data_IF_005655504602
#
_entry.id   IF_005655504602
#
_cell.length_a   1.000
_cell.length_b   1.000
_cell.length_c   1.000
_cell.angle_alpha   90.00
_cell.angle_beta   90.00
_cell.angle_gamma   90.00
#
_symmetry.space_group_name_H-M   'P 1'
#
loop_
_entity.id
_entity.type
_entity.pdbx_description
1 polymer ?
#
# COMPACT_ATOMS: atom_id res chain seq x y z
N UNK A 1 3.69 6.40 -4.47
CA UNK A 1 4.52 7.34 -4.53
C UNK A 1 5.13 7.86 -5.78
N UNK A 2 5.55 9.18 -6.56
CA UNK A 2 5.37 9.86 -7.53
C UNK A 2 7.24 10.24 -7.48
N UNK A 3 7.56 10.01 -8.36
CA UNK A 3 9.57 10.52 -8.01
C UNK A 3 9.37 11.48 -9.56
N UNK A 4 9.53 12.89 -9.29
CA UNK A 4 9.52 13.53 -10.14
C UNK A 4 11.15 14.69 -10.40
N UNK A 5 11.17 13.59 -11.94
CA UNK A 5 13.00 13.92 -12.45
C UNK A 5 13.23 14.95 -13.37
N UNK A 6 14.00 16.29 -12.67
CA UNK A 6 13.85 17.34 -12.99
C UNK A 6 15.20 18.06 -13.00
N UNK A 7 15.70 19.41 -13.53
CA UNK A 7 16.51 19.92 -13.82
C UNK A 7 17.00 20.21 -11.98
N UNK A 8 17.85 20.31 -11.54
CA UNK A 8 18.43 20.95 -10.40
C UNK A 8 18.16 22.70 -10.86
N UNK A 9 17.82 23.59 -9.36
CA UNK A 9 17.29 24.61 -9.78
C UNK A 9 18.80 25.27 -9.73
N UNK A 10 19.98 24.84 -9.43
CA UNK A 10 21.59 26.09 -9.17
C UNK A 10 22.07 25.56 -10.52
N UNK A 11 22.30 26.56 -11.41
CA UNK A 11 22.78 26.50 -12.33
C UNK A 11 24.06 26.25 -12.67
N UNK A 12 24.88 25.98 -11.55
CA UNK A 12 25.99 25.18 -12.11
C UNK A 12 26.44 23.41 -11.41
N UNK A 13 24.81 23.39 -11.45
CA UNK A 13 24.73 21.53 -11.40
C UNK A 13 24.03 20.79 -12.37
N UNK A 14 25.49 19.97 -12.84
CA UNK A 14 25.00 18.90 -13.85
C UNK A 14 23.50 18.35 -13.98
N UNK A 15 23.34 18.55 -14.18
CA UNK A 15 21.19 17.92 -14.53
C UNK A 15 21.67 16.15 -14.10
N UNK A 16 20.38 15.18 -13.48
CA UNK A 16 21.16 14.18 -12.62
C UNK A 16 21.14 12.76 -14.25
N UNK A 17 19.89 13.65 -15.01
CA UNK A 17 20.32 13.08 -16.74
C UNK A 17 21.27 13.20 -17.83
N UNK A 18 22.43 13.85 -17.30
CA UNK A 18 23.75 14.04 -17.81
C UNK A 18 25.28 13.18 -16.97
N UNK A 19 24.80 13.09 -15.59
CA UNK A 19 25.45 12.65 -14.56
C UNK A 19 25.58 10.96 -14.92
N UNK A 20 26.57 10.53 -15.50
CA UNK A 20 26.91 9.35 -15.61
C UNK A 20 26.99 8.30 -14.78
N UNK A 21 26.75 8.17 -13.49
CA UNK A 21 26.99 7.82 -12.10
C UNK A 21 25.39 7.44 -11.76
N UNK A 22 24.52 8.82 -12.38
CA UNK A 22 22.96 8.31 -12.01
C UNK A 22 22.47 7.62 -12.78
N UNK A 23 22.83 7.50 -14.33
CA UNK A 23 22.24 7.32 -15.45
C UNK A 23 21.48 5.49 -14.77
N UNK A 24 22.45 5.20 -14.74
CA UNK A 24 22.07 3.50 -14.45
C UNK A 24 21.00 3.45 -13.31
N UNK A 25 21.04 4.18 -12.10
CA UNK A 25 19.93 4.08 -10.93
C UNK A 25 18.99 4.68 -11.16
N UNK A 26 18.90 5.63 -12.35
CA UNK A 26 17.46 6.10 -13.35
C UNK A 26 16.79 5.18 -13.90
N UNK A 27 17.66 4.35 -14.77
CA UNK A 27 16.96 2.96 -15.43
C UNK A 27 16.38 2.06 -14.31
N UNK A 28 17.19 1.58 -13.53
CA UNK A 28 16.10 0.95 -12.38
C UNK A 28 14.99 1.58 -11.64
N UNK A 29 15.27 2.85 -11.78
CA UNK A 29 13.61 3.35 -10.98
C UNK A 29 12.92 3.71 -11.72
N UNK A 30 12.81 3.69 -13.13
CA UNK A 30 11.95 3.48 -14.50
C UNK A 30 11.29 2.23 -14.41
N UNK A 31 12.28 1.58 -14.19
CA UNK A 31 11.72 -0.42 -14.51
C UNK A 31 11.16 -0.77 -13.35
N UNK A 32 11.19 -0.55 -12.16
CA UNK A 32 10.91 -0.35 -10.74
C UNK A 32 9.22 0.63 -10.50
N UNK A 33 8.93 1.87 -11.58
CA UNK A 33 7.57 2.37 -11.53
C UNK A 33 6.85 1.24 -12.76
N UNK A 34 7.45 1.07 -13.35
CA UNK A 34 6.94 0.16 -14.31
C UNK A 34 6.37 -0.82 -13.80
N UNK A 35 6.57 -1.80 -13.15
CA UNK A 35 6.35 -2.88 -12.11
C UNK A 35 4.67 -2.37 -11.00
N UNK A 36 4.29 -0.67 -11.78
CA UNK A 36 2.87 -0.43 -10.80
C UNK A 36 3.26 0.15 -9.12
N UNK A 37 4.30 -0.10 -8.88
CA UNK A 37 4.22 0.36 -7.43
C UNK A 37 4.53 1.80 -6.99
N UNK A 38 4.92 2.58 -8.06
CA UNK A 38 4.82 4.18 -8.30
C UNK A 38 5.19 4.70 -9.33
N UNK A 39 4.88 6.24 -9.69
CA UNK A 39 4.93 6.74 -10.76
C UNK A 39 6.25 7.14 -10.57
N UNK A 40 6.95 7.47 -12.11
CA UNK A 40 7.94 8.72 -12.52
C UNK A 40 7.34 9.69 -13.50
N UNK A 41 7.37 10.54 -13.13
CA UNK A 41 7.12 12.22 -14.02
C UNK A 41 8.48 12.88 -14.62
N UNK A 42 8.96 12.81 -15.74
CA UNK A 42 9.72 13.73 -16.15
C UNK A 42 9.46 14.96 -16.46
N UNK A 43 9.79 15.88 -15.71
CA UNK A 43 9.28 17.51 -15.65
C UNK A 43 9.93 18.35 -16.57
N UNK A 44 11.21 18.03 -16.99
CA UNK A 44 11.88 18.71 -18.20
C UNK A 44 11.71 18.27 -19.52
N UNK A 45 10.89 17.35 -19.99
CA UNK A 45 10.65 16.15 -21.11
C UNK A 45 11.42 16.79 -22.33
N UNK A 46 11.34 18.29 -22.23
CA UNK A 46 11.96 18.69 -23.44
C UNK A 46 13.60 18.84 -23.87
N UNK A 47 13.82 18.93 -22.54
CA UNK A 47 15.73 19.15 -22.08
C UNK A 47 16.26 17.57 -22.34
N UNK A 48 15.09 16.41 -22.17
CA UNK A 48 16.00 15.07 -22.50
C UNK A 48 16.12 14.64 -23.35
N UNK A 49 15.79 15.20 -24.59
CA UNK A 49 16.03 14.22 -26.11
C UNK A 49 17.37 14.17 -26.77
N UNK A 50 17.77 15.54 -25.69
CA UNK A 50 19.67 16.11 -25.51
C UNK A 50 20.54 15.76 -24.81
N UNK A 51 19.77 14.79 -23.84
CA UNK A 51 20.70 14.15 -22.53
C UNK A 51 21.26 13.07 -22.90
N UNK A 52 22.32 12.77 -22.35
CA UNK A 52 23.41 12.01 -22.03
C UNK A 52 22.40 10.63 -22.32
N UNK A 53 21.25 10.53 -20.91
CA UNK A 53 20.41 9.23 -20.65
C UNK A 53 19.81 9.03 -21.69
N UNK A 54 19.42 10.07 -22.15
CA UNK A 54 18.44 9.75 -23.90
C UNK A 54 19.23 8.92 -24.98
N UNK A 55 20.41 9.86 -25.61
CA UNK A 55 21.63 9.27 -26.34
C UNK A 55 22.22 8.11 -25.74
N UNK A 56 22.28 7.69 -24.68
CA UNK A 56 23.17 6.38 -24.24
C UNK A 56 22.18 5.46 -23.72
N UNK A 57 20.33 5.37 -23.82
CA UNK A 57 19.72 4.63 -23.44
C UNK A 57 20.00 3.18 -24.30
N UNK A 58 19.57 2.07 -23.94
CA UNK A 58 19.08 0.76 -24.71
C UNK A 58 18.28 1.34 -25.02
N UNK A 59 17.65 0.42 -26.59
CA UNK A 59 16.45 0.46 -27.12
C UNK A 59 15.04 0.70 -26.28
N UNK A 60 14.98 -0.76 -25.45
CA UNK A 60 14.09 -0.83 -24.78
C UNK A 60 13.97 0.35 -23.70
N UNK A 61 14.76 1.50 -23.08
CA UNK A 61 14.75 1.93 -22.11
C UNK A 61 14.64 3.68 -22.90
N UNK A 62 15.33 3.62 -24.50
CA UNK A 62 15.02 4.76 -25.15
C UNK A 62 13.05 4.90 -25.16
N UNK A 63 13.09 3.58 -26.09
CA UNK A 63 11.44 3.83 -26.60
C UNK A 63 10.52 4.14 -24.67
N UNK A 64 10.50 3.91 -23.61
CA UNK A 64 10.07 4.01 -22.94
C UNK A 64 10.60 5.44 -22.53
N UNK A 65 11.74 5.67 -22.49
CA UNK A 65 11.60 7.59 -22.18
C UNK A 65 10.97 8.09 -23.25
N UNK A 66 10.65 7.59 -24.74
CA UNK A 66 10.14 8.37 -25.53
C UNK A 66 8.32 8.03 -24.99
N UNK A 67 8.27 7.04 -24.61
CA UNK A 67 6.42 7.24 -23.94
C UNK A 67 6.25 7.85 -22.84
N UNK A 68 7.13 8.22 -21.64
CA UNK A 68 6.91 8.59 -20.81
C UNK A 68 7.25 10.40 -20.98
N UNK A 69 8.43 11.00 -22.18
CA UNK A 69 8.66 12.64 -22.90
C UNK A 69 6.87 12.63 -23.58
N UNK A 70 6.61 11.70 -24.58
CA UNK A 70 4.90 12.11 -24.76
C UNK A 70 3.99 11.83 -23.69
N UNK A 71 3.98 11.79 -22.73
CA UNK A 71 3.23 11.45 -21.59
C UNK A 71 3.09 12.89 -20.79
N UNK A 72 4.41 12.83 -20.61
CA UNK A 72 4.64 14.49 -20.15
C UNK A 72 4.50 15.65 -20.51
N UNK A 73 4.36 15.85 -22.12
CA UNK A 73 3.88 16.43 -23.16
C UNK A 73 2.35 16.56 -23.04
N UNK A 74 2.17 15.63 -23.26
CA UNK A 74 0.59 15.48 -23.20
C UNK A 74 -0.28 15.96 -21.81
N UNK A 75 0.35 15.98 -20.48
CA UNK A 75 0.07 15.98 -19.67
C UNK A 75 0.00 17.37 -19.35
N UNK A 76 0.62 18.53 -20.01
CA UNK A 76 1.06 19.63 -19.91
C UNK A 76 -0.36 20.55 -19.09
N UNK A 77 -1.64 20.26 -19.22
CA UNK A 77 -2.56 20.21 -19.01
C UNK A 77 -3.74 20.28 -18.06
N UNK A 78 -3.49 18.79 -17.12
CA UNK A 78 -3.98 18.22 -16.62
C UNK A 78 -3.77 18.42 -15.17
N UNK A 79 -4.61 18.66 -13.89
CA UNK A 79 -4.92 19.37 -12.75
C UNK A 79 -4.95 18.30 -12.20
N UNK A 80 -3.74 18.47 -10.64
CA UNK A 80 -4.31 18.32 -9.59
C UNK A 80 -5.59 16.58 -9.45
N UNK A 81 -4.81 15.70 -9.09
CA UNK A 81 -5.59 14.87 -7.91
C UNK A 81 -4.90 14.48 -7.34
N UNK A 82 -5.39 13.58 -5.78
CA UNK A 82 -4.89 13.42 -4.65
C UNK A 82 -3.38 13.51 -3.88
N UNK A 83 -3.56 13.41 -2.51
CA UNK A 83 -2.00 13.24 -1.81
C UNK A 83 -1.05 12.86 -1.90
N UNK A 84 -0.43 12.94 -3.13
CA UNK A 84 0.39 11.49 -3.47
C UNK A 84 1.42 12.47 -3.24
N UNK A 85 2.76 11.98 -2.63
CA UNK A 85 4.05 12.57 -1.90
C UNK A 85 5.29 12.67 -3.70
N UNK A 86 4.91 13.75 -3.39
CA UNK A 86 6.45 13.70 -5.03
C UNK A 86 7.46 14.02 -4.14
N UNK A 87 8.41 13.00 -4.34
CA UNK A 87 9.84 12.94 -4.14
C UNK A 87 10.82 13.40 -5.40
N UNK A 88 11.48 14.82 -5.29
CA UNK A 88 12.70 15.10 -6.17
C UNK A 88 13.65 14.45 -6.32
N UNK A 89 14.07 14.37 -7.75
CA UNK A 89 15.48 13.37 -8.18
C UNK A 89 16.08 13.98 -9.40
N UNK A 90 16.84 15.34 -8.29
CA UNK A 90 17.54 16.00 -9.37
C UNK A 90 19.32 16.20 -9.54
N UNK A 91 19.42 15.16 -8.60
CA UNK A 91 21.12 14.75 -8.03
C UNK A 91 21.34 12.83 -8.00
N UNK A 92 22.57 12.51 -8.40
CA UNK A 92 22.64 11.35 -8.29
C UNK A 92 22.34 10.50 -6.80
N UNK A 93 22.28 11.61 -5.95
CA UNK A 93 22.62 11.15 -4.02
C UNK A 93 20.69 10.96 -4.22
N UNK A 94 19.85 11.26 -5.06
CA UNK A 94 18.85 11.61 -4.91
C UNK A 94 17.94 10.48 -5.78
N UNK A 95 18.28 9.99 -6.56
CA UNK A 95 18.46 9.61 -7.64
C UNK A 95 18.59 7.65 -6.61
N UNK A 96 19.71 7.74 -5.76
CA UNK A 96 20.48 6.56 -4.53
C UNK A 96 19.12 6.17 -4.26
N UNK A 97 18.76 7.47 -3.54
CA UNK A 97 17.17 7.34 -2.41
C UNK A 97 16.43 7.19 -3.02
N UNK A 98 15.85 7.48 -4.00
CA UNK A 98 14.44 7.64 -4.45
C UNK A 98 14.53 5.64 -5.40
N UNK A 99 15.39 5.22 -5.60
CA UNK A 99 15.62 3.78 -6.11
C UNK A 99 15.36 2.99 -4.60
N UNK A 100 15.71 3.43 -3.29
CA UNK A 100 15.86 3.02 -2.36
C UNK A 100 14.51 2.73 -1.71
N UNK A 101 14.12 4.20 -2.12
CA UNK A 101 12.19 3.87 -1.51
C UNK A 101 11.41 3.52 -2.40
N UNK A 102 11.53 3.29 -3.33
CA UNK A 102 11.05 2.20 -4.56
C UNK A 102 10.91 0.70 -4.42
N UNK A 103 12.20 0.36 -3.62
CA UNK A 103 12.61 -0.93 -3.23
C UNK A 103 12.12 -1.31 -2.40
N UNK A 104 11.69 -0.45 -0.98
CA UNK A 104 11.40 -0.41 0.34
C UNK A 104 9.45 -0.84 -0.26
N UNK A 105 9.19 -2.03 0.58
CA UNK A 105 7.59 -2.35 0.77
C UNK A 105 6.86 -1.40 1.53
N UNK A 106 5.56 -1.01 1.14
CA UNK A 106 4.56 -0.59 2.17
C UNK A 106 4.02 -1.56 2.80
N UNK A 107 4.55 -1.46 4.16
CA UNK A 107 4.20 -2.76 4.93
C UNK A 107 3.23 -2.39 5.30
N UNK A 108 1.95 -3.48 5.52
CA UNK A 108 0.69 -3.53 6.04
C UNK A 108 0.57 -4.51 7.68
N UNK A 109 0.89 -4.10 8.46
CA UNK A 109 0.38 -4.57 10.50
C UNK A 109 -1.19 -4.99 10.16
N UNK A 110 -0.94 -6.45 10.09
CA UNK A 110 -2.17 -6.83 10.90
C UNK A 110 -2.00 -7.26 12.53
N UNK A 111 -3.02 -8.23 13.41
CA UNK A 111 -2.81 -8.39 14.49
C UNK A 111 -2.61 -10.33 14.75
N UNK A 112 -3.66 -10.52 13.14
CA UNK A 112 -3.71 -12.32 12.87
C UNK A 112 -3.31 -12.54 11.22
N UNK A 113 -2.39 -12.77 10.89
CA UNK A 113 -1.87 -13.47 9.80
C UNK A 113 -2.75 -14.17 8.91
N UNK A 114 -3.35 -15.42 10.07
CA UNK A 114 -4.59 -15.95 8.95
C UNK A 114 -5.76 -15.79 9.20
N UNK A 115 -6.34 -14.91 10.02
CA UNK A 115 -8.03 -14.33 9.93
C UNK A 115 -7.59 -13.03 9.17
N UNK A 116 -6.69 -11.70 9.97
CA UNK A 116 -6.92 -10.47 8.87
C UNK A 116 -6.23 -10.56 8.06
N UNK A 117 -5.04 -11.14 7.71
CA UNK A 117 -4.69 -11.55 6.61
C UNK A 117 -5.28 -12.06 5.55
N UNK A 118 -5.71 -13.23 5.56
CA UNK A 118 -7.17 -13.69 4.52
C UNK A 118 -8.03 -12.98 4.07
N UNK A 119 -8.41 -12.19 4.86
CA UNK A 119 -9.62 -11.01 4.99
C UNK A 119 -8.79 -10.31 3.89
N UNK A 120 -7.70 -9.59 3.99
CA UNK A 120 -6.63 -8.94 3.02
C UNK A 120 -6.48 -9.26 1.76
N UNK A 121 -6.35 -10.75 1.84
CA UNK A 121 -6.53 -11.52 0.52
C UNK A 121 -7.41 -11.22 -0.30
N UNK A 122 -8.43 -11.43 0.23
CA UNK A 122 -9.84 -12.05 -0.56
C UNK A 122 -10.60 -10.40 -0.80
N UNK A 123 -10.18 -9.28 0.07
CA UNK A 123 -10.53 -7.93 -0.15
C UNK A 123 -9.84 -7.29 -1.62
N UNK A 124 -8.32 -7.67 -1.58
CA UNK A 124 -7.54 -6.99 -2.79
C UNK A 124 -7.63 -7.81 -3.71
N UNK A 125 -8.43 -9.23 -3.71
CA UNK A 125 -8.44 -9.95 -5.20
C UNK A 125 -10.15 -9.56 -5.56
N UNK A 126 -10.74 -9.20 -5.19
CA UNK A 126 -12.34 -9.16 -5.14
C UNK A 126 -12.75 -7.00 -5.52
N UNK A 127 -11.97 -6.29 -4.95
CA UNK A 127 -12.25 -5.05 -4.60
C UNK A 127 -11.39 -4.29 -4.89
N UNK A 128 -9.85 -4.71 -5.10
CA UNK A 128 -8.85 -3.22 -5.54
C UNK A 128 -9.06 -3.16 -6.76
N UNK A 129 -8.45 -2.22 -7.13
CA UNK A 129 -8.56 -1.70 -8.60
C UNK A 129 -7.08 -2.31 -8.94
N UNK A 130 -6.91 -2.22 -10.64
CA UNK A 130 -6.08 -3.32 -11.09
C UNK A 130 -4.99 -3.32 -10.60
N UNK A 131 -4.26 -2.04 -10.11
CA UNK A 131 -2.89 -2.24 -10.18
C UNK A 131 -2.27 -2.63 -8.78
N UNK A 132 -3.05 -2.37 -7.63
CA UNK A 132 -3.10 -3.06 -6.47
C UNK A 132 -3.14 -4.52 -6.32
N UNK A 133 -4.48 -4.85 -7.23
CA UNK A 133 -4.77 -6.20 -7.47
C UNK A 133 -3.71 -7.07 -8.39
N UNK A 134 -2.60 -6.58 -8.88
CA UNK A 134 -1.72 -6.94 -10.13
C UNK A 134 -0.52 -6.75 -8.66
N UNK A 135 -0.36 -6.29 -7.98
CA UNK A 135 0.99 -6.05 -7.38
C UNK A 135 0.63 -7.11 -6.05
N UNK A 136 -0.68 -7.60 -6.05
CA UNK A 136 -0.88 -8.72 -4.76
C UNK A 136 -0.67 -9.82 -5.29
N UNK A 137 -1.19 -10.45 -6.32
CA UNK A 137 -1.49 -11.53 -7.44
C UNK A 137 -0.34 -11.74 -7.91
N UNK A 138 0.71 -10.85 -8.22
CA UNK A 138 2.20 -11.00 -8.90
C UNK A 138 3.03 -9.77 -8.44
N UNK A 139 3.42 -10.59 -7.24
CA UNK A 139 4.44 -9.31 -6.66
C UNK A 139 5.28 -8.94 -7.30
N UNK A 140 6.23 -8.29 -7.63
CA UNK A 140 7.39 -8.11 -8.31
C UNK A 140 8.26 -8.19 -7.00
N UNK A 141 9.71 -8.48 -7.64
CA UNK A 141 11.10 -8.32 -6.85
C UNK A 141 11.97 -7.18 -6.77
N UNK A 142 12.26 -6.84 -5.85
CA UNK A 142 11.51 -7.15 -4.13
C UNK A 142 10.16 -6.40 -4.18
N UNK A 143 9.54 -6.78 -2.90
CA UNK A 143 8.30 -6.55 -3.06
C UNK A 143 7.68 -5.33 -3.26
N UNK A 144 6.38 -5.01 -3.91
CA UNK A 144 5.82 -3.93 -3.18
C UNK A 144 4.92 -3.26 -2.25
N UNK A 145 4.45 -4.40 -1.65
CA UNK A 145 3.62 -4.54 -0.77
C UNK A 145 3.73 -6.04 0.21
N UNK A 146 4.02 -5.79 2.00
CA UNK A 146 3.97 -6.57 2.41
C UNK A 146 3.05 -6.33 3.72
N UNK A 147 2.33 -8.14 3.93
CA UNK A 147 1.70 -8.07 5.18
C UNK A 147 2.50 -8.61 6.39
N UNK A 148 2.48 -7.72 7.46
CA UNK A 148 3.48 -8.00 8.55
C UNK A 148 2.21 -8.35 9.95
N UNK A 149 2.84 -9.65 10.48
CA UNK A 149 2.00 -9.48 11.92
C UNK A 149 2.53 -9.24 12.91
N UNK A 150 1.56 -8.98 14.26
CA UNK A 150 2.03 -8.87 15.45
C UNK A 150 2.13 -9.86 16.04
N UNK A 151 1.05 -11.10 16.62
CA UNK A 151 0.87 -12.29 17.41
C UNK A 151 0.23 -11.77 18.40
N UNK A 152 -0.55 -10.69 17.84
CA UNK A 152 -1.53 -9.61 18.95
C UNK A 152 -1.36 -8.53 18.87
N UNK A 153 -2.95 -8.12 19.78
CA UNK A 153 -2.71 -6.29 20.16
C UNK A 153 -2.24 -6.06 20.78
N UNK A 154 -1.29 -6.71 21.25
CA UNK A 154 -0.09 -6.47 22.65
C UNK A 154 1.06 -5.67 22.27
N UNK A 155 1.53 -6.56 21.21
CA UNK A 155 2.46 -6.52 20.30
C UNK A 155 2.77 -5.80 19.43
N UNK A 156 1.52 -4.55 18.69
CA UNK A 156 1.55 -3.67 17.75
C UNK A 156 2.47 -2.63 18.14
N UNK A 157 2.37 -2.30 19.36
CA UNK A 157 2.89 -1.23 19.31
C UNK A 157 4.59 -0.81 19.15
N UNK A 158 4.66 -2.14 20.11
CA UNK A 158 6.33 -2.26 19.23
C UNK A 158 6.83 -2.55 18.29
N UNK A 159 6.31 -3.22 17.49
CA UNK A 159 6.30 -3.53 15.67
C UNK A 159 6.38 -2.15 14.93
N UNK A 160 5.23 -1.33 15.22
CA UNK A 160 5.15 0.09 14.80
C UNK A 160 6.51 1.19 15.13
N UNK A 161 6.97 0.73 16.41
CA UNK A 161 8.22 1.25 16.99
C UNK A 161 9.32 0.69 16.27
N UNK A 162 9.53 -0.42 16.41
CA UNK A 162 10.32 -1.07 15.34
C UNK A 162 10.71 -0.56 14.02
N UNK A 163 9.62 -0.22 13.25
CA UNK A 163 9.68 -0.13 11.63
C UNK A 163 9.55 1.40 11.73
N UNK A 164 9.72 2.07 12.44
CA UNK A 164 9.67 3.70 12.81
C UNK A 164 10.97 3.67 13.14
N UNK A 165 11.74 3.35 13.57
CA UNK A 165 13.16 2.86 13.79
C UNK A 165 13.99 2.61 12.37
N UNK A 166 13.16 1.83 12.25
CA UNK A 166 14.20 0.77 10.72
C UNK A 166 13.98 2.19 9.65
N UNK A 167 12.66 2.69 9.52
CA UNK A 167 12.54 3.48 8.71
C UNK A 167 13.77 4.65 8.72
N UNK A 168 13.50 5.11 10.11
CA UNK A 168 14.81 6.51 10.40
C UNK A 168 16.32 6.37 9.99
N UNK A 169 16.43 5.39 10.56
CA UNK A 169 17.81 4.55 10.57
C UNK A 169 18.37 4.58 8.87
N UNK A 170 17.68 3.60 7.96
CA UNK A 170 17.75 4.08 6.70
C UNK A 170 17.35 5.09 5.68
N UNK A 171 17.30 6.26 6.69
CA UNK A 171 16.43 7.55 6.29
C UNK A 171 15.51 7.49 4.92
N UNK A 172 14.42 6.85 5.18
CA UNK A 172 13.17 6.18 4.22
C UNK A 172 12.41 6.74 5.17
N UNK A 173 11.00 7.17 4.21
CA UNK A 173 9.94 7.70 4.60
C UNK A 173 9.23 6.31 5.40
N UNK A 174 8.37 5.98 6.70
CA UNK A 174 7.93 5.36 7.18
C UNK A 174 6.82 4.80 6.14
N UNK A 175 6.25 4.09 5.38
CA UNK A 175 5.52 3.20 4.81
C UNK A 175 4.61 2.25 5.35
N UNK A 176 3.76 2.42 6.44
CA UNK A 176 3.11 1.41 7.26
C UNK A 176 1.55 1.63 7.66
N UNK A 177 0.96 1.16 6.87
CA UNK A 177 -0.68 0.93 7.11
C UNK A 177 -0.97 0.17 8.46
N UNK A 178 -1.26 0.02 9.56
CA UNK A 178 -2.19 -0.37 10.50
C UNK A 178 -3.57 -0.86 10.78
N UNK A 179 -3.35 -1.98 10.29
CA UNK A 179 -5.27 -2.46 10.49
C UNK A 179 -5.55 -2.90 12.26
N UNK A 180 -6.31 -2.92 13.01
CA UNK A 180 -6.49 -2.62 14.10
C UNK A 180 -8.36 -3.43 13.87
N UNK A 181 -8.38 -4.43 14.95
CA UNK A 181 -10.27 -4.25 14.93
C UNK A 181 -10.42 -3.27 16.00
N UNK A 182 -12.20 -3.28 15.84
CA UNK A 182 -12.70 -2.18 16.71
C UNK A 182 -12.47 -2.78 18.10
N UNK A 183 -12.89 -4.41 17.95
CA UNK A 183 -13.12 -5.01 19.17
C UNK A 183 -15.04 -4.09 19.69
N UNK A 184 -15.83 -3.34 18.97
CA UNK A 184 -17.15 -2.95 19.33
C UNK A 184 -17.61 -4.47 18.91
N UNK A 185 -18.86 -4.27 20.43
CA UNK A 185 -19.90 -5.77 19.90
C UNK A 185 -21.28 -5.00 19.64
N UNK A 186 -21.38 -3.54 19.27
CA UNK A 186 -22.87 -3.08 18.59
C UNK A 186 -22.59 -2.13 17.58
N UNK A 187 -22.93 -1.39 16.52
CA UNK A 187 -22.85 -1.01 15.55
C UNK A 187 -22.38 0.44 16.22
N UNK A 188 -23.59 1.10 17.18
CA UNK A 188 -23.75 2.30 17.90
C UNK A 188 -22.21 2.46 19.21
N UNK A 189 -21.80 1.43 19.25
CA UNK A 189 -20.54 1.56 20.34
C UNK A 189 -19.13 2.15 19.75
N UNK A 190 -18.08 3.10 19.89
CA UNK A 190 -17.29 3.04 19.52
C UNK A 190 -16.13 2.00 19.73
N UNK A 191 -15.34 2.20 19.09
CA UNK A 191 -14.12 1.27 18.89
C UNK A 191 -13.72 1.09 20.83
N UNK A 192 -12.91 -0.01 20.88
CA UNK A 192 -12.24 0.00 22.29
C UNK A 192 -11.13 1.19 22.71
N UNK A 193 -11.16 1.03 23.89
CA UNK A 193 -9.94 2.10 23.97
C UNK A 193 -8.64 1.42 23.76
N UNK A 194 -8.53 0.41 23.36
CA UNK A 194 -7.27 -0.51 22.82
C UNK A 194 -6.82 0.18 21.30
N UNK A 195 -7.76 -0.19 20.69
CA UNK A 195 -7.91 0.19 19.10
C UNK A 195 -7.80 1.67 19.19
N UNK A 196 -8.36 2.33 19.64
CA UNK A 196 -7.85 4.08 19.96
C UNK A 196 -6.51 4.49 19.96
N UNK A 197 -5.74 3.48 21.15
CA UNK A 197 -4.40 4.01 21.73
C UNK A 197 -3.62 3.62 20.34
N UNK A 198 -4.20 2.12 19.69
CA UNK A 198 -3.28 2.08 18.60
C UNK A 198 -3.38 2.68 17.05
N UNK A 199 -4.49 3.07 16.93
CA UNK A 199 -5.05 4.36 15.97
C UNK A 199 -4.32 5.44 16.43
N UNK A 200 -3.89 6.14 17.65
CA UNK A 200 -3.45 7.67 18.13
C UNK A 200 -1.61 6.93 18.01
N UNK A 201 -1.08 5.75 18.24
CA UNK A 201 0.21 5.49 18.64
C UNK A 201 0.90 5.58 17.12
N UNK A 202 -0.03 5.00 15.91
CA UNK A 202 0.11 5.01 15.03
C UNK A 202 0.46 6.05 13.83
N UNK A 203 -0.79 7.05 14.48
CA UNK A 203 -0.42 8.63 13.78
C UNK A 203 0.44 9.41 14.18
N UNK A 204 0.99 9.19 15.48
CA UNK A 204 2.24 10.03 16.03
C UNK A 204 3.25 9.34 15.38
N UNK A 205 3.65 7.84 15.39
CA UNK A 205 4.54 7.54 14.43
C UNK A 205 4.70 7.75 12.75
N UNK A 206 3.86 8.67 11.87
CA UNK A 206 3.65 8.67 10.82
C UNK A 206 3.42 7.68 10.06
N UNK A 207 2.82 6.73 10.67
CA UNK A 207 1.92 5.85 9.90
C UNK A 207 0.34 5.74 10.14
N UNK A 208 -0.44 5.12 9.08
CA UNK A 208 -1.74 5.05 8.82
C UNK A 208 -2.56 3.78 9.31
N UNK A 209 -2.94 4.41 10.31
CA UNK A 209 -4.09 3.38 11.10
C UNK A 209 -5.54 3.65 10.16
N UNK A 210 -5.71 1.98 10.14
CA UNK A 210 -7.12 1.54 9.55
C UNK A 210 -8.10 0.59 10.80
N UNK A 211 -8.93 1.38 11.17
CA UNK A 211 -9.99 0.72 12.54
C UNK A 211 -10.55 0.06 11.80
N UNK A 212 -11.16 -1.76 11.71
CA UNK A 212 -12.28 -2.45 11.09
C UNK A 212 -13.49 -1.93 11.94
N UNK A 213 -14.68 -1.87 10.94
CA UNK A 213 -15.95 -0.95 11.45
C UNK A 213 -16.70 -2.74 12.33
N UNK A 214 -16.66 -3.88 12.06
CA UNK A 214 -17.06 -4.96 12.34
C UNK A 214 -16.23 -5.57 13.38
N UNK A 215 -16.93 -5.97 14.28
CA UNK A 215 -16.23 -6.34 15.61
C UNK A 215 -15.01 -7.21 15.17
N UNK A 216 -14.98 -7.75 13.94
CA UNK A 216 -13.72 -9.14 13.82
C UNK A 216 -13.58 -8.89 12.18
N UNK A 217 -12.31 -8.91 11.63
CA UNK A 217 -12.22 -9.29 10.39
C UNK A 217 -13.55 -10.60 9.86
N UNK A 218 -13.53 -11.77 10.26
CA UNK A 218 -14.64 -12.21 10.47
C UNK A 218 -15.85 -12.33 9.95
N UNK A 219 -16.12 -11.04 10.66
CA UNK A 219 -17.73 -10.77 10.34
C UNK A 219 -17.88 -9.84 9.37
N UNK A 220 -16.92 -10.02 8.61
CA UNK A 220 -17.10 -8.96 6.73
C UNK A 220 -17.56 -10.37 6.04
N UNK A 221 -17.93 -11.42 6.20
CA UNK A 221 -18.22 -12.76 5.10
C UNK A 221 -19.81 -12.13 4.96
N UNK A 222 -19.91 -12.32 3.24
CA UNK A 222 -21.28 -12.29 2.66
C UNK A 222 -22.72 -13.11 2.92
N UNK A 223 -23.77 -12.36 2.98
CA UNK A 223 -24.77 -13.22 3.41
C UNK A 223 -24.53 -14.59 2.96
N UNK A 224 -24.51 -15.16 0.91
CA UNK A 224 -24.48 -16.28 0.69
C UNK A 224 -23.23 -17.15 1.34
N UNK A 225 -22.27 -16.80 1.97
CA UNK A 225 -21.65 -18.19 2.66
C UNK A 225 -22.28 -18.16 3.85
N UNK A 226 -23.07 -17.27 4.83
CA UNK A 226 -23.64 -17.57 5.80
C UNK A 226 -25.07 -19.23 5.43
N UNK A 227 -25.31 -18.72 4.36
CA UNK A 227 -26.77 -19.76 3.88
C UNK A 227 -25.67 -20.87 3.17
N UNK A 228 -24.58 -21.37 2.49
CA UNK A 228 -23.72 -22.18 2.56
C UNK A 228 -23.34 -23.21 3.53
N UNK A 229 -23.01 -22.18 4.88
CA UNK A 229 -22.70 -22.80 6.25
C UNK A 229 -23.78 -23.50 6.65
N UNK A 230 -25.08 -23.21 6.46
CA UNK A 230 -26.54 -23.62 6.75
C UNK A 230 -26.88 -24.99 6.17
N UNK A 231 -26.18 -25.05 4.87
CA UNK A 231 -26.60 -25.94 4.29
C UNK A 231 -25.49 -27.06 4.00
N UNK A 232 -24.01 -26.75 5.04
CA UNK A 232 -23.32 -27.83 4.84
C UNK A 232 -23.12 -29.65 6.27
N UNK A 233 -24.02 -28.88 7.34
CA UNK A 233 -24.28 -29.57 7.77
C UNK A 233 -26.32 -29.59 8.86
N UNK A 234 -27.10 -29.98 7.90
CA UNK A 234 -28.30 -29.68 7.83
C UNK A 234 -28.76 -30.48 9.00
N UNK A 235 -28.16 -31.99 9.35
CA UNK A 235 -28.89 -32.58 10.53
C UNK A 235 -28.21 -32.38 11.57
N UNK A 236 -27.38 -31.43 12.17
CA UNK A 236 -27.06 -30.90 13.44
C UNK A 236 -27.91 -30.21 13.50
N UNK A 237 -29.07 -30.33 14.45
CA UNK A 237 -30.06 -28.98 14.90
C UNK A 237 -29.92 -27.76 15.55
N UNK A 238 -28.60 -28.03 16.67
CA UNK A 238 -27.62 -27.14 17.10
C UNK A 238 -27.25 -25.94 15.85
N UNK A 239 -26.91 -26.63 15.11
CA UNK A 239 -25.71 -25.80 13.81
C UNK A 239 -26.67 -25.26 13.35
N UNK A 240 -28.07 -25.58 13.04
CA UNK A 240 -28.71 -25.64 11.93
C UNK A 240 -29.77 -24.20 12.57
N UNK A 241 -30.04 -24.40 13.75
CA UNK A 241 -31.16 -23.26 14.97
C UNK A 241 -29.78 -22.14 14.88
N UNK A 242 -28.64 -22.40 15.29
CA UNK A 242 -27.44 -20.92 15.16
C UNK A 242 -27.92 -20.26 13.81
N UNK A 243 -27.72 -21.07 12.88
CA UNK A 243 -27.40 -20.26 11.52
C UNK A 243 -28.13 -19.71 11.65
N UNK A 244 -29.34 -20.50 11.53
CA UNK A 244 -30.79 -19.52 11.62
C UNK A 244 -30.69 -18.46 11.96
N UNK A 245 -30.64 -18.42 13.19
CA UNK A 245 -30.70 -17.53 14.45
C UNK A 245 -30.40 -15.95 14.07
N UNK A 246 -28.61 -16.61 13.15
CA UNK A 246 -27.90 -15.47 12.90
C UNK A 246 -28.19 -14.61 11.92
N UNK A 247 -29.06 -15.44 10.59
CA UNK A 247 -29.50 -15.25 9.35
C UNK A 247 -31.00 -14.45 9.81
N UNK A 248 -31.62 -14.58 10.75
CA UNK A 248 -32.69 -13.76 11.03
C UNK A 248 -32.23 -12.58 11.75
N UNK A 249 -31.02 -12.25 12.23
CA UNK A 249 -30.82 -10.72 12.75
C UNK A 249 -30.72 -9.68 11.59
N UNK A 250 -30.87 -8.47 11.90
CA UNK A 250 -30.75 -7.12 10.97
C UNK A 250 -29.29 -7.92 10.11
N UNK A 251 -28.75 -7.02 9.22
CA UNK A 251 -27.65 -7.29 8.40
C UNK A 251 -26.51 -6.56 9.03
N UNK A 252 -26.21 -5.39 9.62
CA UNK A 252 -25.76 -4.86 10.98
C UNK A 252 -25.73 -5.11 12.58
N UNK A 253 -26.40 -6.24 12.55
CA UNK A 253 -26.58 -6.88 14.07
C UNK A 253 -25.64 -8.20 13.67
N UNK A 254 -25.65 -9.21 12.65
CA UNK A 254 -24.72 -9.90 12.29
C UNK A 254 -23.55 -9.98 12.48
N UNK A 255 -23.05 -8.89 11.89
CA UNK A 255 -21.76 -8.29 11.79
C UNK A 255 -21.14 -7.62 13.27
N UNK A 256 -21.68 -8.08 14.81
CA UNK A 256 -21.37 -8.46 15.84
C UNK A 256 -21.59 -9.69 16.49
N UNK A 257 -21.85 -10.77 15.61
CA UNK A 257 -22.00 -12.12 16.63
C UNK A 257 -20.84 -12.51 16.81
N UNK A 258 -20.55 -13.11 17.55
CA UNK A 258 -19.66 -13.90 18.52
C UNK A 258 -19.67 -14.89 17.86
N UNK A 259 -18.66 -15.44 17.13
CA UNK A 259 -19.11 -16.78 16.48
C UNK A 259 -18.06 -18.05 17.15
N UNK A 260 -17.27 -17.55 18.34
CA UNK A 260 -16.50 -18.51 19.05
C UNK A 260 -17.25 -19.39 20.65
N UNK A 261 -18.79 -18.46 20.48
CA UNK A 261 -19.69 -19.43 21.61
C UNK A 261 -20.55 -20.38 21.80
#
# INVERSE_FOLDING_TARGET
MRFAIERPLEEDTVPVWNDTTALQTLDRLIVRADEAAHDVLLLDADLLDDSEWFQGARQTAHDRLLELCELARASAWDSGRAETTTWQVTTSAEAGRALRIANSPLKVLVESRLRDGALLDVAVRLLAREPVRRLWITPPIPLAMEVLHAGGTGDMPGFMEQEANNAREAELPLRLIVVVDSDRTSPKQPPSSKAAEIEQKARELGARPFTLTKHEAENYIPDFHWHAELARDPRNPRWAKEMTDILSMPSNDRDYCDMEK
#
